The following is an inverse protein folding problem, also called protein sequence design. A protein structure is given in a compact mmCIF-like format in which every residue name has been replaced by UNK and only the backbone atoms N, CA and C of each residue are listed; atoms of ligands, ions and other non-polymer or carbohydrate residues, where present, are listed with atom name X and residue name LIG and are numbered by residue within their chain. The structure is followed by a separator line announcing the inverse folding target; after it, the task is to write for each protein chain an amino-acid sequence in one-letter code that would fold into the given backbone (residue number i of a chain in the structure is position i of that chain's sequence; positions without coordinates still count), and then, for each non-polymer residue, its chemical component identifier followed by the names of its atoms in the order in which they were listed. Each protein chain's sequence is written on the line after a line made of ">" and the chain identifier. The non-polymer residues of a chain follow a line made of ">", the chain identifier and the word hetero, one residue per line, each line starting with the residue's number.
data_IF_474684639897
#
_entry.id   IF_474684639897
#
_cell.length_a   1.000
_cell.length_b   1.000
_cell.length_c   1.000
_cell.angle_alpha   90.00
_cell.angle_beta   90.00
_cell.angle_gamma   90.00
#
_symmetry.space_group_name_H-M   'P 1'
#
loop_
_entity.id
_entity.type
_entity.pdbx_description
1 polymer ?
#
# COMPACT_ATOMS: atom_id res chain seq x y z
N UNK A 1 9.31 -19.19 -2.47
CA UNK A 1 8.01 -18.87 -2.95
C UNK A 1 8.28 -17.41 -2.88
N UNK A 2 7.58 -16.96 -4.42
CA UNK A 2 7.66 -15.21 -4.71
C UNK A 2 6.14 -15.29 -4.27
N UNK A 3 6.36 -13.91 -3.54
CA UNK A 3 4.63 -13.65 -3.32
C UNK A 3 5.06 -12.19 -3.94
N UNK A 4 3.77 -12.05 -4.51
CA UNK A 4 3.50 -11.02 -5.55
C UNK A 4 2.27 -10.09 -4.39
N UNK A 5 3.03 -8.92 -3.73
CA UNK A 5 2.48 -8.02 -2.76
C UNK A 5 2.00 -6.87 -3.95
N UNK A 6 2.07 -6.68 -5.60
CA UNK A 6 1.58 -5.90 -6.20
C UNK A 6 -0.14 -5.57 -6.27
N UNK A 7 -0.58 -6.85 -6.52
CA UNK A 7 -2.21 -6.91 -5.86
C UNK A 7 -2.37 -6.67 -4.47
N UNK A 8 -1.58 -6.53 -3.50
CA UNK A 8 -1.81 -5.65 -1.86
C UNK A 8 -1.49 -4.48 -1.36
N UNK A 9 -0.51 -3.78 -2.48
CA UNK A 9 -0.41 -2.80 -2.31
C UNK A 9 -1.14 -1.97 -3.34
N UNK A 10 -1.66 -0.56 -2.55
CA UNK A 10 -2.17 0.77 -3.75
C UNK A 10 -1.39 1.99 -3.53
N UNK A 11 -1.36 2.33 -4.80
CA UNK A 11 -0.78 3.93 -4.74
C UNK A 11 -1.73 4.85 -4.97
N UNK A 12 -2.25 5.98 -4.08
CA UNK A 12 -3.55 7.16 -4.46
C UNK A 12 -2.56 7.78 -4.02
N UNK A 13 -2.70 8.74 -5.29
CA UNK A 13 -1.81 10.54 -5.12
C UNK A 13 -2.80 11.12 -3.94
N UNK A 14 -3.84 11.21 -3.49
CA UNK A 14 -4.39 11.98 -2.34
C UNK A 14 -5.06 11.52 -1.47
N UNK A 15 -4.19 9.90 -0.73
CA UNK A 15 -3.92 9.47 0.45
C UNK A 15 -2.73 9.29 1.10
N UNK A 16 -2.81 9.17 2.33
CA UNK A 16 -1.41 8.89 3.09
C UNK A 16 -0.31 9.59 2.10
N UNK A 17 -0.73 11.02 1.42
CA UNK A 17 0.49 12.47 0.98
C UNK A 17 1.10 11.27 -0.28
N UNK A 18 0.40 10.52 -0.89
CA UNK A 18 0.46 9.66 -1.85
C UNK A 18 1.98 8.23 -1.66
N UNK A 19 1.60 7.87 -0.11
CA UNK A 19 2.17 6.84 -0.02
C UNK A 19 1.81 5.60 -0.31
N UNK A 20 2.53 4.90 -0.62
CA UNK A 20 2.45 3.36 -1.16
C UNK A 20 1.61 2.53 0.29
N UNK A 21 -0.03 2.19 0.18
CA UNK A 21 -0.76 1.71 1.24
C UNK A 21 -1.48 0.39 1.25
N UNK A 22 -1.33 -0.38 2.12
CA UNK A 22 -2.19 -2.15 1.83
C UNK A 22 -3.50 -1.22 1.64
N UNK A 23 -4.17 -1.90 0.46
CA UNK A 23 -5.17 -2.37 -0.26
C UNK A 23 -6.23 -2.62 0.67
N UNK A 24 -7.44 -1.70 0.66
CA UNK A 24 -8.36 -2.27 2.08
C UNK A 24 -8.62 -1.51 3.01
N UNK A 25 -7.12 -0.98 3.32
CA UNK A 25 -6.37 0.05 4.70
C UNK A 25 -6.40 0.95 4.52
N UNK A 26 -5.92 1.96 5.90
CA UNK A 26 -5.26 2.91 5.92
C UNK A 26 -4.34 3.17 6.55
N UNK A 27 -3.23 2.03 6.20
CA UNK A 27 -2.19 2.12 6.63
C UNK A 27 -0.71 1.89 5.52
N UNK A 28 0.06 2.31 5.74
CA UNK A 28 0.77 2.81 4.34
C UNK A 28 2.15 1.77 4.66
N UNK A 29 2.81 0.75 3.76
CA UNK A 29 3.98 -0.14 3.85
C UNK A 29 4.59 0.17 4.77
N UNK A 30 5.36 1.38 5.35
CA UNK A 30 5.93 1.81 6.15
C UNK A 30 6.01 1.33 7.62
N UNK A 31 4.39 1.35 7.48
CA UNK A 31 4.22 1.47 9.35
C UNK A 31 4.48 -0.26 9.52
N UNK A 32 4.65 -1.40 8.65
CA UNK A 32 4.01 -2.41 8.47
C UNK A 32 5.68 -3.05 8.96
#
# INVERSE_FOLDING_TARGET
>A
MEVDYKNIITIEPGKRSGQPCIRGMRITVYDV
#
